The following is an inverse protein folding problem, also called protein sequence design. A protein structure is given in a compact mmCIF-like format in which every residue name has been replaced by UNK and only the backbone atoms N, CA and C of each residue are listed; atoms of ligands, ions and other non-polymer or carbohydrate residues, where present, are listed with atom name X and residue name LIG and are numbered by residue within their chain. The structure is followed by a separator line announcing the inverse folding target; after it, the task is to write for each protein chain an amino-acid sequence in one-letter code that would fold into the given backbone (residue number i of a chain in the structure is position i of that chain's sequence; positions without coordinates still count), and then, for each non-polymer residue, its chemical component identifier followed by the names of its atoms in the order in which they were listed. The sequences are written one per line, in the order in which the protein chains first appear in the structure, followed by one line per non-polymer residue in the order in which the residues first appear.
data_IF_805217228365
#
_entry.id   IF_805217228365
#
_cell.length_a   1.000
_cell.length_b   1.000
_cell.length_c   1.000
_cell.angle_alpha   90.00
_cell.angle_beta   90.00
_cell.angle_gamma   90.00
#
_symmetry.space_group_name_H-M   'P 1'
#
loop_
_entity.id
_entity.type
_entity.pdbx_description
1 polymer ?
#
# COMPACT_ATOMS: atom_id res chain seq x y z
N UNK A 1 -20.69 -9.20 12.08
CA UNK A 1 -19.51 -10.86 11.48
C UNK A 1 -18.14 -10.46 12.79
N UNK A 2 -17.48 -9.52 11.89
CA UNK A 2 -16.46 -9.84 13.17
C UNK A 2 -16.75 -8.96 14.57
N UNK A 3 -17.20 -7.91 14.22
CA UNK A 3 -17.80 -7.12 15.41
C UNK A 3 -18.34 -7.96 16.42
N UNK A 4 -19.34 -8.61 16.09
CA UNK A 4 -19.94 -10.14 17.07
C UNK A 4 -19.05 -10.76 17.46
N UNK A 5 -17.80 -11.31 16.76
CA UNK A 5 -16.91 -11.93 17.14
C UNK A 5 -16.13 -11.17 18.02
N UNK A 6 -16.06 -10.00 17.85
CA UNK A 6 -14.88 -9.56 18.64
C UNK A 6 -15.75 -9.02 20.21
N UNK A 7 -17.16 -8.90 20.12
CA UNK A 7 -18.08 -8.56 21.47
C UNK A 7 -17.86 -9.89 22.13
N UNK A 8 -18.16 -11.11 21.50
CA UNK A 8 -18.69 -12.25 22.15
C UNK A 8 -17.25 -13.13 22.87
N UNK A 9 -16.27 -12.48 21.83
CA UNK A 9 -14.48 -12.99 22.34
C UNK A 9 -14.31 -12.43 23.88
N UNK A 10 -14.85 -11.45 24.41
CA UNK A 10 -14.41 -10.39 25.24
C UNK A 10 -13.03 -10.12 25.78
N UNK A 11 -12.39 -10.12 24.54
CA UNK A 11 -11.00 -9.32 24.59
C UNK A 11 -10.30 -10.32 24.30
N UNK A 12 -10.27 -11.89 24.76
CA UNK A 12 -9.90 -12.74 23.79
C UNK A 12 -9.58 -13.42 22.49
N UNK A 13 -8.31 -13.60 21.72
CA UNK A 13 -8.11 -13.97 20.79
C UNK A 13 -9.26 -14.96 19.80
N UNK A 14 -9.96 -14.45 18.50
CA UNK A 14 -10.99 -15.51 17.82
C UNK A 14 -10.74 -15.40 16.12
N UNK A 15 -10.78 -16.76 15.81
CA UNK A 15 -10.54 -16.59 14.62
C UNK A 15 -11.79 -15.98 13.00
N UNK A 16 -11.41 -15.74 12.22
CA UNK A 16 -12.63 -15.21 11.41
C UNK A 16 -12.15 -16.26 10.04
N UNK A 17 -13.12 -16.88 9.44
CA UNK A 17 -12.95 -17.91 8.16
C UNK A 17 -12.54 -16.64 7.27
N UNK A 18 -11.71 -17.21 6.10
CA UNK A 18 -11.63 -16.33 4.75
C UNK A 18 -11.65 -17.88 3.44
N UNK A 19 -12.05 -17.56 2.18
CA UNK A 19 -12.07 -18.77 1.61
C UNK A 19 -9.88 -19.54 1.02
N UNK A 20 -9.29 -18.88 1.89
CA UNK A 20 -7.63 -19.24 2.10
C UNK A 20 -7.62 -19.64 3.08
N UNK A 21 -8.02 -18.86 3.91
CA UNK A 21 -6.95 -18.95 5.47
C UNK A 21 -8.47 -18.68 6.50
N UNK A 22 -7.66 -19.46 7.78
CA UNK A 22 -8.46 -18.52 8.73
C UNK A 22 -7.66 -17.32 9.49
N UNK A 23 -7.98 -16.36 9.42
CA UNK A 23 -7.01 -14.73 9.73
C UNK A 23 -7.44 -15.47 11.57
N UNK A 24 -6.45 -15.01 12.53
CA UNK A 24 -6.34 -15.20 13.96
C UNK A 24 -6.39 -13.45 14.18
N UNK A 25 -7.38 -12.84 14.99
CA UNK A 25 -7.63 -11.72 15.93
C UNK A 25 -7.21 -11.69 16.74
N UNK A 26 -5.91 -10.86 17.41
CA UNK A 26 -5.52 -10.52 18.62
C UNK A 26 -6.20 -9.37 18.89
N UNK A 27 -6.80 -9.31 20.06
CA UNK A 27 -7.82 -7.63 20.24
C UNK A 27 -7.43 -7.63 21.58
N UNK A 28 -6.34 -8.08 22.65
CA UNK A 28 -6.03 -7.47 23.95
C UNK A 28 -4.91 -6.87 24.21
N UNK A 29 -4.89 -6.11 24.74
CA UNK A 29 -3.05 -5.27 24.95
C UNK A 29 -2.29 -6.31 25.47
N UNK A 30 -2.37 -7.23 26.26
CA UNK A 30 -1.63 -8.26 26.17
C UNK A 30 -1.12 -9.08 25.47
N UNK A 31 -1.70 -9.37 24.45
CA UNK A 31 -1.85 -10.45 23.13
C UNK A 31 -1.17 -10.09 22.55
N UNK A 32 -1.52 -8.64 22.35
CA UNK A 32 -0.63 -7.59 21.38
C UNK A 32 0.75 -7.36 21.56
N UNK A 33 0.87 -6.84 22.87
CA UNK A 33 2.68 -6.92 23.59
C UNK A 33 3.57 -8.04 23.13
N UNK A 34 2.64 -9.49 23.62
CA UNK A 34 3.77 -11.11 23.25
C UNK A 34 3.73 -10.97 21.74
N UNK A 35 2.97 -10.44 21.12
CA UNK A 35 2.69 -10.47 19.13
C UNK A 35 3.92 -9.51 18.77
N UNK A 36 4.48 -8.06 19.36
CA UNK A 36 5.13 -7.29 19.55
C UNK A 36 6.65 -7.93 19.50
N UNK A 37 6.57 -8.87 20.59
CA UNK A 37 8.10 -9.19 21.12
C UNK A 37 8.02 -10.69 21.01
N UNK A 38 7.31 -10.97 20.12
CA UNK A 38 7.38 -12.95 19.16
C UNK A 38 8.74 -12.69 18.32
N UNK A 39 9.88 -13.62 18.35
CA UNK A 39 10.86 -13.35 17.45
C UNK A 39 10.33 -13.60 16.36
N UNK A 40 10.89 -12.78 15.52
CA UNK A 40 10.97 -12.94 14.09
C UNK A 40 10.65 -14.85 13.17
N UNK A 41 11.23 -16.00 14.09
CA UNK A 41 11.26 -17.43 13.88
C UNK A 41 10.13 -17.75 13.49
N UNK A 42 9.05 -17.19 14.68
CA UNK A 42 7.56 -17.26 14.70
C UNK A 42 6.79 -16.57 14.07
N UNK A 43 6.84 -15.78 13.59
CA UNK A 43 5.77 -14.73 12.90
C UNK A 43 7.21 -14.05 11.63
N UNK A 44 6.50 -13.67 10.59
CA UNK A 44 6.99 -13.00 9.88
C UNK A 44 6.04 -11.99 8.67
N UNK A 45 6.04 -10.85 8.68
CA UNK A 45 5.56 -9.85 8.07
C UNK A 45 5.61 -9.99 6.92
N UNK A 46 6.57 -10.45 6.43
CA UNK A 46 6.98 -10.40 5.21
C UNK A 46 6.57 -11.48 4.14
N UNK A 47 6.39 -12.91 5.17
CA UNK A 47 4.89 -13.97 4.31
C UNK A 47 3.87 -13.74 4.19
N UNK A 48 3.80 -13.11 5.45
CA UNK A 48 2.04 -12.46 5.04
C UNK A 48 1.66 -11.51 4.13
N UNK A 49 2.95 -10.69 3.69
CA UNK A 49 2.77 -9.68 2.96
C UNK A 49 3.16 -10.35 1.07
N UNK A 50 3.71 -11.43 1.22
CA UNK A 50 4.20 -12.49 -0.23
C UNK A 50 2.81 -12.95 -0.26
N UNK A 51 2.04 -13.92 0.37
CA UNK A 51 0.52 -14.08 0.75
C UNK A 51 -0.45 -13.36 0.16
N UNK A 52 -0.35 -11.83 0.76
CA UNK A 52 -1.80 -10.67 0.78
C UNK A 52 -1.68 -10.52 -1.13
N UNK A 53 -0.25 -9.89 -1.20
CA UNK A 53 -0.38 -9.25 -2.83
C UNK A 53 0.17 -10.20 -3.53
N UNK A 54 0.46 -11.44 -3.26
CA UNK A 54 0.68 -12.39 -4.55
C UNK A 54 1.95 -11.29 -6.02
N UNK A 55 3.19 -10.76 -5.39
CA UNK A 55 3.76 -9.57 -5.76
C UNK A 55 4.15 -10.75 -6.97
N UNK A 56 4.91 -11.57 -7.32
CA UNK A 56 5.18 -12.71 -8.56
C UNK A 56 4.23 -12.33 -9.39
N UNK A 57 2.69 -12.07 -9.59
CA UNK A 57 1.41 -12.11 -10.63
C UNK A 57 1.47 -10.86 -10.37
N UNK A 58 1.08 -9.60 -9.35
CA UNK A 58 0.45 -8.42 -9.42
C UNK A 58 1.34 -7.48 -9.27
N UNK A 59 3.14 -7.53 -9.45
CA UNK A 59 3.69 -7.01 -9.21
C UNK A 59 4.91 -6.88 -10.50
N UNK A 60 4.52 -7.41 -11.72
CA UNK A 60 5.19 -7.18 -12.77
C UNK A 60 6.08 -8.51 -12.70
N UNK A 61 6.24 -9.58 -12.11
CA UNK A 61 6.98 -10.60 -11.57
C UNK A 61 8.33 -10.34 -10.32
N UNK A 62 7.77 -8.99 -9.52
CA UNK A 62 8.70 -8.82 -8.35
C UNK A 62 8.53 -9.92 -7.47
N UNK A 63 9.94 -10.49 -7.10
CA UNK A 63 10.03 -11.92 -6.16
C UNK A 63 10.83 -11.12 -4.97
N UNK A 64 10.61 -11.39 -3.53
CA UNK A 64 11.22 -11.13 -2.48
C UNK A 64 12.02 -12.11 -2.07
N UNK A 65 13.59 -12.16 -2.15
CA UNK A 65 14.90 -12.65 -1.90
C UNK A 65 15.09 -13.59 -1.31
N UNK A 66 13.76 -14.17 0.12
CA UNK A 66 14.01 -15.30 1.01
C UNK A 66 15.40 -15.09 1.64
N UNK A 67 16.28 -14.56 1.64
CA UNK A 67 17.88 -14.08 2.21
C UNK A 67 17.49 -13.63 4.16
N UNK A 68 17.23 -14.36 4.85
CA UNK A 68 16.84 -13.63 5.81
C UNK A 68 17.93 -12.63 6.58
N UNK A 69 17.49 -11.77 6.56
CA UNK A 69 18.40 -10.51 7.39
C UNK A 69 19.16 -9.37 6.44
N UNK A 70 19.55 -9.62 4.85
CA UNK A 70 19.11 -8.82 4.06
C UNK A 70 17.66 -7.65 3.66
N UNK A 71 16.66 -9.02 4.18
CA UNK A 71 15.30 -8.38 3.72
C UNK A 71 14.74 -6.95 5.02
N UNK A 72 14.34 -6.79 4.51
CA UNK A 72 13.75 -5.31 5.31
C UNK A 72 14.94 -4.30 5.43
N UNK A 73 16.08 -4.72 5.64
CA UNK A 73 17.38 -3.50 5.78
C UNK A 73 17.42 -2.36 4.93
N UNK A 74 16.93 -2.48 3.39
CA UNK A 74 16.71 -1.73 2.44
C UNK A 74 15.60 -0.61 2.82
N UNK A 75 14.76 -1.46 3.65
CA UNK A 75 13.32 -0.26 3.60
C UNK A 75 13.50 -0.10 5.25
N UNK A 76 14.22 -0.55 6.07
CA UNK A 76 14.77 0.50 7.07
C UNK A 76 15.46 1.31 7.00
N UNK A 77 16.33 0.98 5.90
CA UNK A 77 17.49 2.12 6.24
C UNK A 77 16.89 2.82 4.89
N UNK A 78 16.32 2.63 3.83
CA UNK A 78 15.69 3.64 3.44
C UNK A 78 14.56 4.91 3.64
N UNK A 79 13.79 4.13 4.63
CA UNK A 79 12.20 5.01 5.04
C UNK A 79 13.26 5.30 6.58
N UNK A 80 13.45 5.24 7.69
CA UNK A 80 13.85 5.49 8.97
C UNK A 80 15.00 5.90 8.84
N UNK A 81 16.24 5.72 8.35
CA UNK A 81 17.75 6.67 8.39
C UNK A 81 17.34 7.50 7.01
N UNK A 82 16.96 7.15 5.68
CA UNK A 82 17.70 8.18 4.66
C UNK A 82 16.80 9.31 4.51
N UNK A 83 15.53 8.62 4.47
CA UNK A 83 13.99 9.55 4.10
C UNK A 83 14.23 10.63 4.79
N UNK A 84 14.23 10.24 6.61
CA UNK A 84 14.06 11.07 7.65
C UNK A 84 14.96 11.82 8.15
N UNK A 85 16.20 11.62 7.30
CA UNK A 85 17.17 12.56 7.59
C UNK A 85 17.25 13.59 6.70
N UNK A 86 16.53 13.37 5.56
CA UNK A 86 16.54 14.07 4.28
C UNK A 86 15.42 15.06 4.07
N UNK A 87 14.58 14.59 4.95
CA UNK A 87 13.09 15.20 4.99
C UNK A 87 12.75 16.43 5.40
N UNK A 88 13.74 17.12 6.45
CA UNK A 88 13.83 18.70 6.72
C UNK A 88 13.96 19.86 5.25
N UNK A 89 15.27 19.38 4.69
CA UNK A 89 15.39 19.27 3.24
C UNK A 89 14.44 19.71 2.28
N UNK A 90 13.63 18.99 2.30
CA UNK A 90 12.17 18.21 1.42
C UNK A 90 11.01 18.70 1.71
N UNK A 91 10.70 19.47 2.71
CA UNK A 91 9.73 20.11 3.27
C UNK A 91 9.29 21.26 2.72
N UNK A 92 10.00 22.13 2.21
CA UNK A 92 9.68 23.72 2.01
C UNK A 92 9.18 22.93 -0.30
N UNK A 93 9.31 21.80 -0.43
CA UNK A 93 8.82 21.37 -1.69
C UNK A 93 7.76 20.24 -1.58
N UNK A 94 7.45 19.86 -0.59
CA UNK A 94 6.67 19.38 -0.01
C UNK A 94 5.41 19.77 0.01
N UNK A 95 5.51 20.96 0.88
CA UNK A 95 4.55 22.19 1.15
C UNK A 95 4.08 22.77 -0.05
N UNK A 96 5.01 23.05 -1.28
CA UNK A 96 5.11 23.78 -2.20
C UNK A 96 4.23 22.73 -2.94
N UNK A 97 4.26 21.95 -3.24
CA UNK A 97 3.39 20.85 -4.18
C UNK A 97 2.04 20.45 -3.77
N UNK A 98 1.67 20.19 -2.18
CA UNK A 98 0.55 20.03 -1.56
C UNK A 98 -0.39 21.16 -1.85
N UNK A 99 0.14 22.99 -1.39
CA UNK A 99 -0.31 23.86 -2.07
C UNK A 99 -0.99 23.91 -3.16
N UNK A 100 -0.14 23.82 -4.26
CA UNK A 100 -0.62 23.90 -5.49
C UNK A 100 -1.59 22.89 -5.92
N UNK A 101 -1.45 21.56 -5.60
CA UNK A 101 -2.58 20.39 -5.64
C UNK A 101 -3.78 21.30 -5.23
N UNK A 102 -3.41 21.91 -3.99
CA UNK A 102 -5.25 22.31 -3.49
C UNK A 102 -5.75 23.32 -4.48
N UNK A 103 -4.84 24.63 -4.87
CA UNK A 103 -5.21 25.49 -5.59
C UNK A 103 -5.35 25.14 -6.93
N UNK A 104 -4.96 23.81 -7.68
CA UNK A 104 -5.40 23.19 -8.97
C UNK A 104 -7.00 23.12 -8.79
N UNK A 105 -7.24 22.51 -7.92
CA UNK A 105 -8.87 21.60 -7.50
C UNK A 105 -9.57 23.05 -7.27
N UNK A 106 -9.31 24.19 -6.48
CA UNK A 106 -9.85 25.16 -6.43
C UNK A 106 -9.80 26.15 -7.46
N UNK A 107 -9.21 26.06 -8.44
CA UNK A 107 -9.11 26.77 -9.69
C UNK A 107 -10.42 27.04 -10.26
N UNK A 108 -11.24 25.99 -10.66
CA UNK A 108 -12.76 26.37 -11.16
C UNK A 108 -13.92 26.86 -10.03
N UNK A 109 -14.03 28.35 -9.72
CA UNK A 109 -15.08 28.48 -9.27
C UNK A 109 -16.45 28.45 -10.18
N UNK A 110 -17.89 28.07 -9.16
CA UNK A 110 -19.07 27.26 -9.94
C UNK A 110 -19.72 29.26 -9.96
N UNK A 111 -20.73 29.06 -11.04
CA UNK A 111 -21.23 30.40 -11.38
C UNK A 111 -21.96 30.98 -10.17
N UNK A 112 -22.19 30.67 -8.77
CA UNK A 112 -22.03 31.08 -8.02
C UNK A 112 -20.84 31.77 -6.90
N UNK A 113 -19.48 31.90 -7.04
CA UNK A 113 -18.74 32.19 -6.67
C UNK A 113 -17.94 30.72 -5.31
N UNK A 114 -18.89 29.85 -5.38
CA UNK A 114 -18.77 28.51 -4.45
C UNK A 114 -17.44 28.06 -5.30
N UNK A 115 -16.90 26.94 -4.78
CA UNK A 115 -15.86 26.16 -5.31
C UNK A 115 -16.13 24.34 -4.48
N UNK A 116 -16.91 23.25 -4.75
CA UNK A 116 -17.24 22.22 -4.50
C UNK A 116 -15.88 21.02 -4.69
N UNK A 117 -15.37 20.70 -3.86
CA UNK A 117 -13.64 19.67 -4.28
C UNK A 117 -14.76 18.49 -3.34
N UNK A 118 -14.32 17.45 -4.27
CA UNK A 118 -14.05 16.03 -3.51
C UNK A 118 -12.85 16.18 -2.65
N UNK A 119 -12.87 16.13 -1.32
CA UNK A 119 -12.04 16.20 -0.35
C UNK A 119 -11.06 14.84 -0.39
N UNK A 120 -11.60 14.02 -0.90
CA UNK A 120 -10.86 12.49 -0.63
C UNK A 120 -10.19 12.45 -1.50
N UNK A 121 -10.50 12.66 -2.71
CA UNK A 121 -9.80 12.05 -4.05
C UNK A 121 -8.30 13.02 -4.10
N UNK A 122 -8.64 14.75 -3.91
CA UNK A 122 -7.98 15.34 -3.59
C UNK A 122 -6.77 14.84 -2.99
N UNK A 123 -7.26 14.57 -1.19
CA UNK A 123 -6.02 14.36 -0.97
C UNK A 123 -5.38 12.73 -1.37
N UNK A 124 -5.86 11.82 -1.61
CA UNK A 124 -5.44 10.79 -2.82
C UNK A 124 -4.70 11.53 -3.45
N UNK A 125 -4.82 12.27 -4.81
CA UNK A 125 -3.92 12.92 -5.76
C UNK A 125 -2.80 13.23 -5.02
N UNK A 126 -2.70 14.25 -3.78
CA UNK A 126 -1.77 15.11 -3.59
C UNK A 126 -1.06 14.17 -2.61
N UNK A 127 -1.67 13.06 -1.63
CA UNK A 127 -0.60 12.00 -0.97
C UNK A 127 0.38 11.28 -2.24
N UNK A 128 -0.54 11.24 -3.47
CA UNK A 128 0.31 10.50 -4.65
C UNK A 128 1.47 10.85 -4.94
N UNK A 129 1.09 12.26 -5.55
CA UNK A 129 2.49 13.09 -6.61
C UNK A 129 3.30 13.17 -5.24
N UNK A 130 3.34 13.91 -3.92
CA UNK A 130 4.04 13.82 -2.64
C UNK A 130 4.81 12.69 -2.85
N UNK A 131 4.10 11.28 -2.81
CA UNK A 131 5.04 9.93 -2.64
C UNK A 131 6.14 9.71 -4.28
N UNK A 132 5.71 10.58 -4.87
CA UNK A 132 6.06 9.91 -6.53
C UNK A 132 7.19 10.78 -6.58
N UNK A 133 6.99 12.21 -5.98
CA UNK A 133 8.55 13.33 -5.98
C UNK A 133 9.22 12.56 -4.52
N UNK A 134 9.22 11.92 -3.53
CA UNK A 134 9.95 11.63 -2.63
C UNK A 134 10.58 9.98 -2.91
N UNK A 135 10.22 9.74 -4.13
CA UNK A 135 10.90 8.27 -4.34
C UNK A 135 11.30 8.15 -5.89
N UNK A 136 11.01 9.02 -6.54
CA UNK A 136 11.36 9.05 -8.05
C UNK A 136 11.37 10.25 -8.79
N UNK A 137 11.59 11.59 -7.60
CA UNK A 137 11.95 12.98 -7.89
C UNK A 137 11.16 13.28 -8.89
N UNK A 138 11.70 15.11 -8.83
CA UNK A 138 10.32 16.32 -9.42
C UNK A 138 9.98 15.39 -10.94
N UNK A 139 11.09 14.86 -11.95
CA UNK A 139 10.54 14.40 -13.47
C UNK A 139 9.03 13.54 -13.37
N UNK A 140 9.40 12.69 -12.87
CA UNK A 140 8.25 11.56 -12.81
C UNK A 140 7.13 12.09 -11.59
N UNK A 141 7.22 12.78 -10.38
CA UNK A 141 6.03 13.30 -10.08
C UNK A 141 5.45 14.57 -10.80
N UNK A 142 5.62 15.19 -11.96
CA UNK A 142 5.50 15.69 -12.68
C UNK A 142 4.27 15.24 -14.03
N UNK A 143 4.83 14.03 -13.98
CA UNK A 143 4.20 13.36 -15.11
C UNK A 143 3.10 12.90 -14.94
N UNK A 144 1.80 13.44 -15.60
CA UNK A 144 0.10 12.90 -15.38
C UNK A 144 0.13 11.58 -16.05
N UNK A 145 0.83 10.79 -16.35
CA UNK A 145 0.45 9.46 -16.89
C UNK A 145 1.38 8.23 -15.94
N UNK A 146 2.72 8.74 -15.23
CA UNK A 146 2.74 7.79 -14.28
C UNK A 146 2.04 8.26 -12.70
N UNK A 147 1.90 9.61 -12.06
CA UNK A 147 1.42 9.66 -11.38
C UNK A 147 -0.73 9.25 -11.41
N UNK A 148 -0.92 9.04 -12.37
CA UNK A 148 -2.00 8.32 -12.36
C UNK A 148 -2.12 6.77 -12.45
N UNK A 149 -1.13 6.32 -13.08
CA UNK A 149 -0.48 4.70 -12.70
C UNK A 149 -0.57 4.89 -11.39
N UNK A 150 0.27 5.40 -10.41
CA UNK A 150 0.74 5.09 -9.20
C UNK A 150 -0.59 5.42 -8.52
N UNK A 151 -1.58 6.17 -8.88
CA UNK A 151 -2.48 6.47 -7.83
C UNK A 151 -3.39 4.99 -8.20
N UNK A 152 -4.09 4.35 -9.38
CA UNK A 152 -4.34 3.13 -9.27
C UNK A 152 -3.82 1.79 -8.63
N UNK A 153 -2.18 1.70 -8.93
CA UNK A 153 -1.70 0.76 -9.08
C UNK A 153 -1.75 -0.08 -7.48
N UNK A 154 -1.97 0.76 -6.42
CA UNK A 154 -2.49 0.11 -5.26
C UNK A 154 -3.56 -0.55 -5.15
N UNK A 155 -4.68 -0.45 -5.85
CA UNK A 155 -5.96 -0.83 -5.70
C UNK A 155 -6.42 -1.77 -6.51
N UNK A 156 -5.40 -2.13 -8.10
CA UNK A 156 -5.51 -2.77 -8.82
C UNK A 156 -4.47 -3.94 -8.24
N UNK A 157 -3.66 -4.03 -7.58
CA UNK A 157 -2.85 -5.06 -6.85
C UNK A 157 -3.53 -5.88 -6.13
N UNK A 158 -4.32 -5.07 -5.84
CA UNK A 158 -5.14 -5.65 -4.50
C UNK A 158 -6.48 -6.53 -5.11
N UNK A 159 -7.18 -5.79 -5.79
CA UNK A 159 -8.24 -6.31 -6.91
C UNK A 159 -7.49 -7.98 -6.66
N UNK A 160 -6.20 -7.82 -8.16
CA UNK A 160 -6.04 -8.78 -8.81
C UNK A 160 -5.12 -9.83 -7.60
N UNK A 161 -4.55 -9.37 -6.84
CA UNK A 161 -3.95 -10.78 -5.71
C UNK A 161 -5.56 -11.24 -4.37
N UNK A 162 -6.88 -10.62 -4.53
CA UNK A 162 -7.82 -11.47 -4.14
C UNK A 162 -8.61 -11.98 -5.12
N UNK A 163 -8.60 -11.66 -6.38
CA UNK A 163 -9.26 -13.17 -7.39
C UNK A 163 -7.49 -14.32 -7.49
N UNK A 164 -6.55 -13.91 -7.37
CA UNK A 164 -5.81 -15.16 -7.41
C UNK A 164 -5.44 -15.96 -6.20
N UNK A 165 -5.77 -15.58 -5.08
CA UNK A 165 -6.14 -15.89 -3.57
C UNK A 165 -7.64 -17.31 -3.90
N UNK A 166 -8.66 -16.66 -4.37
CA UNK A 166 -9.27 -17.97 -4.49
C UNK A 166 -9.36 -18.78 -6.08
N UNK A 167 -8.42 -18.44 -6.72
CA UNK A 167 -8.23 -19.46 -8.33
C UNK A 167 -7.24 -20.27 -7.65
N UNK A 168 -7.58 -21.88 -7.86
CA UNK A 168 -6.90 -22.82 -8.24
C UNK A 168 -5.47 -22.78 -8.64
N UNK A 169 -4.27 -23.21 -7.96
CA UNK A 169 -2.63 -22.98 -8.38
C UNK A 169 -2.47 -23.11 -9.91
N UNK A 170 -3.58 -24.22 -10.85
CA UNK A 170 -2.75 -24.36 -11.96
C UNK A 170 -3.48 -23.73 -12.64
N UNK A 171 -4.30 -22.62 -12.50
CA UNK A 171 -5.13 -21.68 -13.64
C UNK A 171 -4.19 -20.51 -13.52
N UNK A 172 -3.82 -20.51 -12.40
CA UNK A 172 -2.61 -18.68 -11.87
C UNK A 172 -1.59 -18.80 -13.06
N UNK A 173 -0.81 -20.01 -13.60
CA UNK A 173 -0.08 -19.99 -14.65
C UNK A 173 -0.49 -19.65 -16.02
N UNK A 174 -2.07 -18.98 -16.15
CA UNK A 174 -2.55 -18.36 -17.35
C UNK A 174 -2.38 -17.22 -17.70
N UNK A 175 -2.84 -16.84 -16.17
CA UNK A 175 -3.39 -15.40 -15.99
C UNK A 175 -2.25 -14.13 -16.06
N UNK A 176 -1.07 -14.71 -15.48
CA UNK A 176 0.17 -13.72 -15.86
C UNK A 176 0.24 -12.93 -17.57
N UNK A 177 -0.89 -13.38 -18.16
CA UNK A 177 -0.73 -13.12 -19.99
C UNK A 177 -1.91 -12.04 -19.75
N UNK A 178 -2.88 -12.01 -18.94
CA UNK A 178 -4.27 -10.85 -19.14
C UNK A 178 -4.38 -9.74 -18.62
N UNK A 179 -3.42 -9.98 -17.42
CA UNK A 179 -3.08 -8.23 -16.68
C UNK A 179 -2.06 -7.77 -17.60
N UNK A 180 -2.51 -6.35 -17.58
CA UNK A 180 -1.63 -5.31 -18.76
C UNK A 180 -0.27 -5.76 -18.22
N UNK A 181 0.34 -5.87 -19.54
CA UNK A 181 1.92 -5.17 -19.51
C UNK A 181 2.29 -4.30 -19.48
N UNK A 182 1.18 -2.56 -20.05
CA UNK A 182 1.73 -1.84 -20.69
C UNK A 182 2.19 -0.12 -18.98
N UNK A 183 1.90 -0.91 -17.79
CA UNK A 183 2.47 0.52 -16.82
C UNK A 183 3.88 0.19 -16.47
N UNK A 184 4.76 -0.28 -16.84
CA UNK A 184 6.34 0.26 -16.53
C UNK A 184 7.57 -0.17 -17.21
N UNK A 185 7.14 -0.52 -18.57
CA UNK A 185 8.15 -0.50 -19.47
C UNK A 185 8.35 0.86 -20.65
N UNK A 186 8.59 1.44 -20.04
CA UNK A 186 9.36 2.86 -20.95
C UNK A 186 9.73 3.85 -19.78
#
# INVERSE_FOLDING_TARGET
MIDEAYVSAGGMPFKVPTPNNNHLMVTSSYHIKELINAPLQSLSLHAVAKEILQPKYTMSGFEWQDQRGIEGTGFVRALRSRLTAHLPGMLPDLKRMVEAAIMEELSTPETDGSVHCRLFPLIKRAVTKVNCFVFFGEQLAQNPEFTAAALEFPQTVIFASEILRITPSFLRQYEWRIWPPDAVSR
#
